data_IF_312753693342
#
_entry.id   IF_312753693342
#
_cell.length_a   1.000
_cell.length_b   1.000
_cell.length_c   1.000
_cell.angle_alpha   90.00
_cell.angle_beta   90.00
_cell.angle_gamma   90.00
#
_symmetry.space_group_name_H-M   'P 1'
#
loop_
_entity.id
_entity.type
_entity.pdbx_description
1 polymer ?
#
# COMPACT_ATOMS: atom_id res chain seq x y z
N UNK A 1 32.77 12.55 15.97
CA UNK A 1 33.59 12.30 14.69
C UNK A 1 33.61 13.89 14.14
N UNK A 2 35.04 13.91 13.21
CA UNK A 2 35.13 14.93 12.40
C UNK A 2 34.72 15.36 11.63
N UNK A 3 34.41 16.22 10.37
CA UNK A 3 33.54 16.80 10.05
C UNK A 3 34.28 15.62 8.30
N UNK A 4 34.08 15.59 7.43
CA UNK A 4 34.62 15.71 5.95
C UNK A 4 35.20 16.96 5.50
N UNK A 5 36.43 16.41 4.74
CA UNK A 5 37.35 17.54 4.25
C UNK A 5 36.56 18.50 3.41
N UNK A 6 36.92 20.04 3.35
CA UNK A 6 36.17 20.93 2.34
C UNK A 6 36.60 20.33 0.69
N UNK A 7 37.68 19.99 0.32
CA UNK A 7 37.90 19.10 -0.65
C UNK A 7 36.41 17.92 -0.99
N UNK A 8 36.38 16.80 -0.25
CA UNK A 8 35.66 16.41 -0.25
C UNK A 8 34.30 16.79 -0.52
N UNK A 9 33.71 17.45 0.21
CA UNK A 9 32.23 18.57 0.75
C UNK A 9 31.87 19.28 -0.62
N UNK A 10 32.82 19.78 -1.58
CA UNK A 10 32.42 20.72 -2.66
C UNK A 10 32.41 19.58 -3.99
N UNK A 11 33.65 18.38 -3.72
CA UNK A 11 32.86 17.35 -4.92
C UNK A 11 31.58 16.49 -4.74
N UNK A 12 31.20 16.54 -3.40
CA UNK A 12 30.02 15.99 -2.90
C UNK A 12 28.44 16.95 -3.90
N UNK A 13 28.53 18.17 -2.83
CA UNK A 13 27.73 18.83 -3.53
C UNK A 13 27.75 19.22 -4.70
N UNK A 14 28.84 19.15 -5.59
CA UNK A 14 29.06 19.30 -7.25
C UNK A 14 28.16 18.01 -7.80
N UNK A 15 28.50 17.02 -7.02
CA UNK A 15 28.02 15.81 -8.09
C UNK A 15 26.43 15.63 -7.91
N UNK A 16 25.40 15.96 -6.71
CA UNK A 16 24.22 16.21 -6.06
C UNK A 16 23.46 17.26 -6.71
N UNK A 17 24.20 18.81 -7.31
CA UNK A 17 23.60 19.59 -8.03
C UNK A 17 24.02 19.08 -9.21
N UNK A 18 24.53 18.51 -9.65
CA UNK A 18 24.55 18.07 -11.00
C UNK A 18 23.85 17.00 -11.38
N UNK A 19 22.89 16.06 -11.17
CA UNK A 19 22.26 15.32 -11.03
C UNK A 19 21.06 15.54 -12.19
N UNK A 20 20.19 14.99 -12.94
CA UNK A 20 19.25 14.68 -13.53
C UNK A 20 17.95 15.28 -13.10
N UNK A 21 16.94 16.48 -13.73
CA UNK A 21 15.64 16.99 -13.70
C UNK A 21 15.32 15.53 -13.26
N UNK A 22 14.82 14.49 -13.19
CA UNK A 22 14.18 13.73 -13.00
C UNK A 22 14.27 12.99 -12.03
N UNK A 23 14.40 13.65 -10.29
CA UNK A 23 14.15 13.34 -9.03
C UNK A 23 12.88 13.63 -8.74
N UNK A 24 12.10 12.47 -8.22
CA UNK A 24 10.88 12.77 -7.36
C UNK A 24 11.24 13.21 -6.02
N UNK A 25 12.13 12.86 -5.20
CA UNK A 25 11.69 13.00 -3.71
C UNK A 25 13.47 12.98 -3.61
N UNK A 26 14.00 13.72 -2.34
CA UNK A 26 15.25 13.75 -1.65
C UNK A 26 15.09 13.20 -0.14
N UNK A 27 16.05 12.43 0.53
CA UNK A 27 15.92 11.80 1.50
C UNK A 27 17.14 11.85 1.82
N UNK A 28 17.52 12.17 3.76
CA UNK A 28 18.64 12.33 4.24
C UNK A 28 18.75 11.46 5.91
N UNK A 29 19.38 10.43 5.73
CA UNK A 29 19.61 9.88 7.14
C UNK A 29 20.91 10.34 7.94
N UNK A 30 20.59 11.03 8.68
CA UNK A 30 21.94 11.95 9.48
C UNK A 30 21.66 10.27 10.85
N UNK A 31 23.20 10.03 10.51
CA UNK A 31 23.68 9.09 12.01
C UNK A 31 24.83 9.42 12.73
N UNK A 32 24.63 11.27 12.59
CA UNK A 32 25.41 11.96 12.98
C UNK A 32 27.06 11.85 13.14
N UNK A 33 27.89 11.32 11.51
CA UNK A 33 28.70 10.61 11.55
C UNK A 33 29.84 11.75 11.04
N UNK A 34 29.20 13.02 10.78
CA UNK A 34 30.15 13.87 10.54
C UNK A 34 30.56 14.19 8.35
N UNK A 35 29.62 12.89 8.14
CA UNK A 35 29.41 13.36 6.50
C UNK A 35 28.44 14.50 6.15
N UNK A 36 27.02 14.77 7.01
CA UNK A 36 26.05 15.49 6.74
C UNK A 36 26.92 16.83 7.19
N UNK A 37 27.62 17.80 6.76
CA UNK A 37 28.15 18.56 7.03
C UNK A 37 26.73 20.10 7.22
N UNK A 38 26.96 20.69 8.15
CA UNK A 38 26.02 22.21 8.37
C UNK A 38 25.97 22.77 6.48
N UNK A 39 27.02 22.53 5.83
CA UNK A 39 26.99 23.59 4.58
C UNK A 39 26.31 22.36 3.47
N UNK A 40 26.73 21.05 3.87
CA UNK A 40 25.99 20.34 2.67
C UNK A 40 24.52 20.14 2.97
N UNK A 41 24.03 19.44 4.47
CA UNK A 41 22.65 19.95 4.99
C UNK A 41 22.10 21.09 4.12
N UNK A 42 22.39 22.44 3.96
CA UNK A 42 21.94 23.64 3.96
C UNK A 42 22.05 23.47 2.29
N UNK A 43 22.69 22.91 1.58
CA UNK A 43 22.72 23.40 0.08
C UNK A 43 21.77 22.34 -0.51
N UNK A 44 21.76 20.94 -0.44
CA UNK A 44 20.86 19.72 -0.60
C UNK A 44 19.69 20.75 -0.07
N UNK A 45 18.68 20.93 0.88
CA UNK A 45 17.46 21.72 1.41
C UNK A 45 17.23 22.82 0.34
N UNK A 46 18.19 23.67 0.35
CA UNK A 46 17.62 24.88 -0.86
C UNK A 46 17.67 24.15 -1.91
N UNK A 47 18.61 23.34 -2.57
CA UNK A 47 18.17 22.90 -3.78
C UNK A 47 17.14 22.45 -4.10
N UNK A 48 16.46 21.23 -3.78
CA UNK A 48 15.54 20.58 -3.06
C UNK A 48 14.20 21.54 -3.04
N UNK A 49 14.02 22.67 -2.40
CA UNK A 49 13.57 23.39 -2.11
C UNK A 49 13.00 24.54 -3.51
N UNK A 50 14.29 24.62 -3.98
CA UNK A 50 14.00 25.41 -5.27
C UNK A 50 13.71 24.78 -7.06
N UNK A 51 14.01 23.59 -6.40
CA UNK A 51 13.08 22.37 -7.64
C UNK A 51 11.48 22.31 -7.24
N UNK A 52 11.06 22.28 -5.49
CA UNK A 52 9.80 21.96 -5.36
C UNK A 52 9.93 20.61 -5.28
N UNK A 53 10.70 20.07 -5.14
CA UNK A 53 11.51 18.67 -4.57
C UNK A 53 11.13 18.58 -3.29
N UNK A 54 10.16 17.53 -2.56
CA UNK A 54 10.13 17.17 -1.16
C UNK A 54 11.39 16.55 -0.78
N UNK A 55 11.47 17.36 0.69
CA UNK A 55 12.67 16.55 0.87
C UNK A 55 12.11 16.49 2.29
N UNK A 56 13.02 14.70 2.68
CA UNK A 56 12.36 14.45 4.02
C UNK A 56 14.18 14.16 4.85
N UNK A 57 14.32 14.52 5.92
CA UNK A 57 15.11 14.19 7.10
C UNK A 57 14.68 13.75 8.17
N UNK A 58 15.65 12.37 8.47
CA UNK A 58 15.97 11.33 9.58
C UNK A 58 16.68 12.14 10.24
N UNK A 59 16.74 13.02 11.86
CA UNK A 59 17.35 14.06 12.06
C UNK A 59 18.69 13.28 13.11
N UNK A 60 19.66 13.91 13.52
CA UNK A 60 20.67 13.34 14.29
C UNK A 60 20.99 15.01 15.57
N UNK A 61 21.11 14.04 16.56
CA UNK A 61 21.53 15.41 17.86
C UNK A 61 20.39 15.97 18.40
N UNK A 62 20.37 16.95 18.85
CA UNK A 62 19.98 18.13 19.30
C UNK A 62 19.77 19.49 19.14
N UNK A 63 20.60 19.73 17.94
CA UNK A 63 20.76 21.25 17.06
C UNK A 63 19.76 20.82 15.85
N UNK A 64 18.80 20.57 15.58
CA UNK A 64 17.29 20.30 14.64
C UNK A 64 17.75 21.79 14.01
N UNK A 65 18.28 23.02 14.22
CA UNK A 65 18.44 24.58 13.30
C UNK A 65 19.41 23.94 11.95
N UNK A 66 19.95 22.81 11.85
CA UNK A 66 20.83 22.33 10.84
C UNK A 66 20.04 21.60 9.61
N UNK A 67 18.87 21.45 9.90
CA UNK A 67 17.77 20.60 8.98
C UNK A 67 16.87 22.11 8.41
N UNK A 68 16.98 23.12 8.77
CA UNK A 68 15.85 24.17 8.00
C UNK A 68 15.53 24.28 7.33
N UNK A 69 13.96 24.39 6.89
CA UNK A 69 13.52 23.95 5.80
C UNK A 69 13.17 23.07 4.78
N UNK A 70 13.40 21.79 5.62
CA UNK A 70 13.14 20.42 4.78
C UNK A 70 11.39 20.69 5.01
N UNK A 71 11.01 19.70 4.29
CA UNK A 71 9.38 19.45 3.44
C UNK A 71 9.55 18.34 4.94
N UNK A 72 9.76 17.44 5.24
CA UNK A 72 9.65 16.66 6.80
C UNK A 72 10.65 16.37 7.04
N UNK A 73 10.64 16.51 8.91
CA UNK A 73 11.58 16.27 9.72
C UNK A 73 10.73 15.27 10.39
N UNK A 74 11.53 13.88 10.79
CA UNK A 74 11.30 12.81 11.21
C UNK A 74 12.02 12.02 12.60
N UNK A 75 12.26 13.20 13.26
CA UNK A 75 12.73 12.83 14.49
C UNK A 75 12.03 11.61 15.55
N UNK A 76 12.92 10.12 16.77
CA UNK A 76 11.99 9.70 17.08
C UNK A 76 11.67 11.01 18.74
N UNK A 77 10.88 10.37 19.09
CA UNK A 77 10.49 10.73 20.63
C UNK A 77 11.65 11.52 21.51
N UNK A 78 13.08 11.00 21.95
CA UNK A 78 13.59 11.40 22.57
C UNK A 78 14.34 12.31 22.14
N UNK A 79 14.77 12.18 20.61
CA UNK A 79 15.50 13.25 20.18
C UNK A 79 14.77 14.82 19.83
N UNK A 80 13.33 14.24 19.79
CA UNK A 80 12.43 15.65 19.37
C UNK A 80 12.18 16.29 20.78
N UNK A 81 12.33 15.76 21.82
CA UNK A 81 12.14 15.94 23.07
C UNK A 81 13.28 16.95 24.08
N UNK A 82 14.85 16.56 23.31
CA UNK A 82 16.08 16.81 23.49
C UNK A 82 16.01 18.11 22.46
N UNK A 83 15.69 18.18 21.34
CA UNK A 83 15.95 19.26 20.41
C UNK A 83 15.11 20.25 20.84
N UNK A 84 13.58 20.24 21.74
CA UNK A 84 13.19 21.25 21.77
C UNK A 84 13.46 21.55 22.95
N UNK A 85 13.88 21.03 24.22
CA UNK A 85 14.89 21.62 25.42
C UNK A 85 13.83 21.49 26.35
N UNK A 86 12.84 20.78 25.82
CA UNK A 86 11.55 19.99 27.24
C UNK A 86 11.57 19.10 27.88
N UNK A 87 11.10 18.76 29.16
CA UNK A 87 10.81 17.34 29.84
C UNK A 87 10.05 16.67 28.91
N UNK A 88 9.99 15.11 29.35
CA UNK A 88 9.28 13.96 28.70
C UNK A 88 8.28 13.92 29.16
N UNK A 89 8.01 14.69 30.40
CA UNK A 89 6.07 14.71 30.64
C UNK A 89 5.65 15.81 29.54
N UNK A 90 6.16 17.13 29.08
CA UNK A 90 5.65 18.16 28.62
C UNK A 90 4.64 17.59 27.55
N UNK A 91 3.51 18.30 26.87
CA UNK A 91 3.12 17.48 26.28
C UNK A 91 3.31 17.64 24.82
N UNK A 92 3.08 16.62 24.01
CA UNK A 92 3.94 16.27 22.56
C UNK A 92 3.26 17.44 21.88
N UNK A 93 1.85 18.47 21.68
CA UNK A 93 1.84 19.16 20.60
C UNK A 93 2.91 20.25 21.34
N UNK A 94 3.01 20.40 22.64
CA UNK A 94 4.23 22.02 22.62
C UNK A 94 5.31 21.54 21.99
N UNK A 95 5.89 20.18 22.29
CA UNK A 95 6.77 20.39 21.76
C UNK A 95 7.48 20.57 20.18
N UNK A 96 6.08 19.99 19.51
CA UNK A 96 6.24 20.15 18.08
C UNK A 96 5.95 21.30 17.49
N UNK A 97 5.15 22.28 18.46
CA UNK A 97 4.96 23.59 17.83
C UNK A 97 6.63 24.30 18.66
N UNK A 98 7.12 23.67 19.83
CA UNK A 98 8.58 24.28 19.65
C UNK A 98 9.49 24.14 18.50
N UNK A 99 9.44 22.74 17.97
CA UNK A 99 10.30 22.58 16.99
C UNK A 99 9.74 23.12 15.73
N UNK A 100 8.51 23.28 15.28
CA UNK A 100 7.91 23.51 13.66
C UNK A 100 8.07 25.23 13.83
N UNK A 101 8.22 25.89 14.76
CA UNK A 101 8.56 27.47 15.08
C UNK A 101 10.19 27.88 14.73
N UNK A 102 10.95 26.57 15.10
CA UNK A 102 12.38 27.02 15.25
C UNK A 102 12.99 26.57 14.12
N UNK A 103 12.71 25.89 13.54
CA UNK A 103 13.13 25.04 12.29
C UNK A 103 12.57 25.11 11.28
N UNK A 104 11.26 26.20 11.18
CA UNK A 104 10.85 25.81 9.67
C UNK A 104 10.73 25.10 8.62
N UNK A 105 9.88 24.05 9.42
CA UNK A 105 9.48 22.71 8.39
C UNK A 105 8.57 22.83 8.16
N UNK A 106 8.16 22.15 6.99
CA UNK A 106 5.84 22.14 6.65
C UNK A 106 5.97 20.95 7.22
N UNK A 107 6.03 19.85 8.03
CA UNK A 107 5.53 19.05 8.69
C UNK A 107 6.90 18.30 9.56
N UNK A 108 6.70 17.76 10.62
CA UNK A 108 7.30 16.61 11.86
C UNK A 108 6.71 15.97 11.56
N UNK A 109 7.10 14.89 11.91
CA UNK A 109 6.78 13.47 11.70
C UNK A 109 7.53 12.59 12.68
N UNK A 110 7.09 12.67 14.09
CA UNK A 110 7.33 12.04 15.47
C UNK A 110 7.55 10.58 15.44
N UNK A 111 8.11 9.83 15.57
CA UNK A 111 8.28 8.02 15.96
C UNK A 111 7.98 8.01 17.63
N UNK A 112 7.58 7.21 17.65
CA UNK A 112 6.74 6.77 18.96
C UNK A 112 6.94 5.37 19.67
N UNK A 113 8.24 4.92 18.89
CA UNK A 113 7.99 3.21 19.44
C UNK A 113 6.63 2.71 18.82
N UNK A 114 6.35 1.71 19.90
CA UNK A 114 5.42 0.74 19.75
C UNK A 114 3.47 1.70 20.50
N UNK A 115 3.56 2.73 20.25
CA UNK A 115 2.92 4.09 20.11
C UNK A 115 2.98 4.44 18.85
N UNK A 116 3.52 4.09 18.08
CA UNK A 116 3.21 4.35 16.18
C UNK A 116 4.14 5.93 16.32
N UNK A 117 2.98 6.46 15.88
CA UNK A 117 4.00 7.91 15.34
C UNK A 117 2.60 9.03 15.11
N UNK A 118 3.24 10.35 14.96
CA UNK A 118 2.55 11.19 15.21
C UNK A 118 2.94 12.21 14.29
N UNK A 119 2.33 13.05 13.80
CA UNK A 119 2.39 13.85 12.57
C UNK A 119 1.95 15.20 12.91
N UNK A 120 2.49 16.40 13.05
CA UNK A 120 2.26 17.83 12.69
C UNK A 120 2.43 18.29 11.61
N UNK A 121 1.11 19.39 11.18
CA UNK A 121 1.24 20.54 10.36
C UNK A 121 2.03 21.90 10.46
N UNK A 122 2.84 22.60 9.71
CA UNK A 122 3.00 23.72 10.15
C UNK A 122 1.96 24.93 10.20
N UNK A 123 0.54 24.20 9.88
CA UNK A 123 -0.84 24.61 9.82
C UNK A 123 -2.02 24.33 11.25
N UNK A 124 -1.05 23.65 11.93
CA UNK A 124 -1.56 23.21 13.21
C UNK A 124 -2.29 21.44 13.87
N UNK A 125 -2.35 21.33 12.62
CA UNK A 125 -3.00 20.03 12.40
C UNK A 125 -2.08 18.83 12.92
N UNK A 126 -2.70 18.10 13.58
CA UNK A 126 -2.20 16.71 14.24
C UNK A 126 -2.71 16.14 13.66
N UNK A 127 -2.18 14.63 13.51
CA UNK A 127 -2.59 13.39 12.90
C UNK A 127 -2.00 12.46 13.74
N UNK A 128 -2.48 11.67 14.68
CA UNK A 128 -1.81 10.57 14.84
C UNK A 128 -2.44 8.68 14.64
N UNK A 129 -0.97 8.09 14.17
CA UNK A 129 -1.02 6.75 13.53
C UNK A 129 -0.59 5.78 14.52
N UNK A 130 -1.30 5.31 15.78
CA UNK A 130 -1.21 3.83 16.70
C UNK A 130 -0.92 2.99 15.33
N UNK A 131 -0.02 2.46 16.28
CA UNK A 131 0.52 0.89 15.73
C UNK A 131 -0.07 -0.12 16.52
N UNK A 132 -0.84 -1.19 15.38
CA UNK A 132 -1.51 -2.34 15.59
C UNK A 132 -0.86 -3.66 15.24
N UNK A 133 0.04 -3.73 16.81
CA UNK A 133 0.95 -4.88 16.81
C UNK A 133 0.15 -6.26 17.22
N UNK A 134 0.88 -7.13 16.87
CA UNK A 134 0.72 -8.36 17.48
C UNK A 134 2.05 -8.91 18.37
N UNK A 135 3.23 -8.63 18.98
CA UNK A 135 4.28 -8.44 19.67
C UNK A 135 5.32 -7.81 19.52
N UNK A 136 5.95 -7.01 19.75
CA UNK A 136 7.40 -5.93 19.44
C UNK A 136 8.88 -7.17 20.12
N UNK A 137 9.50 -7.58 18.81
CA UNK A 137 10.87 -8.11 18.88
C UNK A 137 12.11 -7.24 19.26
N UNK A 138 11.84 -6.38 18.25
CA UNK A 138 13.20 -5.83 17.74
C UNK A 138 13.09 -4.29 17.28
N UNK A 139 13.46 -3.18 17.88
CA UNK A 139 12.80 -1.63 17.30
C UNK A 139 14.33 -1.74 16.21
N UNK A 140 14.94 -2.14 15.84
CA UNK A 140 16.03 -2.08 14.87
C UNK A 140 16.23 -2.05 13.72
N UNK A 141 15.85 -0.92 12.91
CA UNK A 141 15.80 -0.41 11.55
C UNK A 141 14.30 0.34 11.30
N UNK A 142 13.64 0.51 11.76
CA UNK A 142 12.38 0.44 11.82
C UNK A 142 12.22 2.26 11.70
N UNK A 143 12.83 3.15 12.03
CA UNK A 143 13.20 4.66 12.08
C UNK A 143 13.84 4.51 10.36
N UNK A 144 14.56 3.86 9.94
CA UNK A 144 14.86 3.42 8.29
C UNK A 144 13.45 2.88 7.17
N UNK A 145 13.11 2.38 8.10
CA UNK A 145 12.31 1.55 6.93
C UNK A 145 10.29 2.91 7.19
N UNK A 146 10.57 3.84 7.90
CA UNK A 146 9.40 4.79 7.89
C UNK A 146 10.27 5.25 7.04
N UNK A 147 11.15 6.15 7.15
CA UNK A 147 11.91 7.39 5.97
C UNK A 147 11.34 6.56 4.78
N UNK A 148 12.07 5.05 4.54
CA UNK A 148 11.82 4.80 2.94
C UNK A 148 10.35 4.78 2.39
N UNK A 149 9.64 4.21 3.48
CA UNK A 149 8.30 4.09 2.88
C UNK A 149 7.70 5.52 2.45
N UNK A 150 7.75 6.64 3.64
CA UNK A 150 7.69 7.77 3.21
C UNK A 150 8.10 8.19 1.91
N UNK A 151 9.18 7.70 1.40
CA UNK A 151 9.82 8.15 0.84
C UNK A 151 9.25 8.04 -0.68
N UNK A 152 9.05 6.11 -0.71
CA UNK A 152 8.76 6.09 -1.68
C UNK A 152 7.22 6.34 -1.89
N UNK A 153 5.98 6.71 -1.34
CA UNK A 153 5.01 7.07 -1.16
C UNK A 153 4.66 8.29 -1.91
N UNK A 154 5.50 9.73 -0.75
CA UNK A 154 5.85 10.51 -1.87
C UNK A 154 6.51 11.27 -3.20
N UNK A 155 7.33 9.80 -3.40
CA UNK A 155 7.46 9.93 -4.86
C UNK A 155 6.87 9.33 -5.63
N UNK A 156 5.61 8.81 -5.39
CA UNK A 156 4.54 8.06 -6.47
C UNK A 156 3.29 9.41 -6.31
N UNK A 157 3.59 10.56 -5.44
CA UNK A 157 2.61 11.42 -5.56
C UNK A 157 1.24 11.03 -4.28
N UNK A 158 2.16 10.38 -3.43
CA UNK A 158 0.58 9.92 -2.40
C UNK A 158 0.97 11.14 -1.31
N UNK A 159 -0.23 11.23 -0.82
CA UNK A 159 -0.31 12.46 0.34
C UNK A 159 0.31 11.91 1.38
N UNK A 160 0.95 12.84 2.36
CA UNK A 160 1.91 12.33 3.57
C UNK A 160 1.66 11.26 4.59
N UNK A 161 -0.21 12.18 4.58
CA UNK A 161 -1.13 11.21 5.54
C UNK A 161 -1.09 9.76 5.12
N UNK A 162 -1.26 8.73 3.42
CA UNK A 162 -1.84 7.60 3.39
C UNK A 162 -0.11 7.37 3.43
N UNK A 163 1.08 8.03 3.29
CA UNK A 163 2.78 7.67 3.37
C UNK A 163 3.02 7.41 4.59
N UNK A 164 2.42 8.32 5.69
CA UNK A 164 2.32 7.87 7.11
C UNK A 164 1.48 6.39 7.50
N UNK A 165 0.52 6.65 7.49
CA UNK A 165 -0.10 4.95 7.30
C UNK A 165 0.59 3.69 6.99
N UNK A 166 0.97 4.00 5.85
CA UNK A 166 1.70 3.02 5.11
C UNK A 166 3.33 2.68 5.87
N UNK A 167 3.54 3.56 6.00
CA UNK A 167 5.05 3.61 6.79
C UNK A 167 4.78 3.04 8.64
N UNK A 168 4.01 3.40 8.99
CA UNK A 168 3.06 3.22 10.92
C UNK A 168 3.46 1.40 10.41
N UNK A 169 2.36 1.13 9.28
CA UNK A 169 2.40 -0.92 9.52
C UNK A 169 3.83 -1.30 8.91
N UNK A 170 4.38 -0.67 8.07
CA UNK A 170 5.72 -1.77 7.08
C UNK A 170 6.99 -1.67 8.75
N UNK A 171 6.70 -0.56 9.66
CA UNK A 171 8.02 -0.12 10.65
C UNK A 171 7.07 -1.26 12.02
N UNK A 172 5.90 -1.21 11.68
CA UNK A 172 5.24 -2.36 12.85
C UNK A 172 5.73 -3.87 12.55
N UNK A 173 5.55 -4.14 11.31
CA UNK A 173 6.01 -5.71 10.63
C UNK A 173 7.62 -5.26 10.88
N UNK A 174 8.71 -4.39 10.77
CA UNK A 174 10.09 -4.41 10.83
C UNK A 174 10.53 -4.54 12.13
N UNK A 175 9.30 -4.40 13.79
CA UNK A 175 9.82 -4.37 14.73
C UNK A 175 9.72 -6.04 15.20
N UNK A 176 8.50 -6.81 14.87
CA UNK A 176 8.06 -7.82 14.98
C UNK A 176 9.36 -8.93 14.23
N UNK A 177 9.99 -8.46 13.63
CA UNK A 177 11.34 -9.21 13.30
C UNK A 177 12.81 -8.90 14.09
N UNK A 178 13.60 -9.75 14.12
CA UNK A 178 15.00 -9.70 14.63
C UNK A 178 15.53 -9.33 13.78
N UNK A 179 16.15 -7.91 14.64
CA UNK A 179 17.37 -6.99 13.69
C UNK A 179 17.07 -6.22 12.25
N UNK A 180 17.60 -5.66 11.68
CA UNK A 180 17.13 -4.58 10.71
C UNK A 180 17.10 -5.52 9.35
N UNK A 181 15.42 -5.58 9.35
CA UNK A 181 15.41 -6.48 8.37
C UNK A 181 14.21 -5.67 7.64
N UNK A 182 14.48 -6.15 6.10
CA UNK A 182 13.91 -5.89 5.02
C UNK A 182 12.29 -6.07 5.18
N UNK A 183 11.31 -4.85 4.71
CA UNK A 183 10.06 -5.74 4.58
C UNK A 183 9.78 -5.43 3.32
N UNK A 184 9.44 -6.24 2.23
CA UNK A 184 9.09 -6.89 1.26
C UNK A 184 7.28 -6.18 1.09
N UNK A 185 7.16 -5.38 -0.39
CA UNK A 185 5.82 -5.05 -0.56
C UNK A 185 4.99 -6.08 -0.73
N UNK A 186 5.23 -7.61 -0.67
CA UNK A 186 4.11 -8.65 -1.14
C UNK A 186 3.43 -8.43 0.67
N UNK A 187 4.47 -8.45 1.31
CA UNK A 187 4.40 -8.97 3.06
C UNK A 187 3.54 -7.50 3.67
N UNK A 188 3.84 -6.37 2.76
CA UNK A 188 3.40 -5.04 3.10
C UNK A 188 1.91 -4.82 2.54
N UNK A 189 1.69 -5.64 1.40
CA UNK A 189 -0.09 -6.00 0.96
C UNK A 189 -0.57 -6.61 1.53
N UNK A 190 -0.09 -7.93 2.10
CA UNK A 190 -1.05 -8.64 2.76
C UNK A 190 -0.92 -7.72 4.58
N UNK A 191 -0.12 -7.30 4.85
CA UNK A 191 -0.49 -6.65 6.36
C UNK A 191 -1.51 -5.86 6.06
N UNK A 192 -1.75 -4.40 5.23
CA UNK A 192 -2.59 -3.73 4.96
C UNK A 192 -4.04 -4.56 4.97
N UNK A 193 -3.99 -5.69 4.22
CA UNK A 193 -5.53 -6.52 4.15
C UNK A 193 -5.63 -7.14 5.25
N UNK A 194 -5.35 -7.33 6.27
CA UNK A 194 -5.44 -7.66 7.56
C UNK A 194 -6.02 -6.92 8.52
N UNK A 195 -5.76 -5.17 8.05
CA UNK A 195 -6.45 -4.26 9.10
C UNK A 195 -7.61 -3.82 8.48
N UNK A 196 -8.15 -4.02 7.51
CA UNK A 196 -9.43 -3.50 6.76
C UNK A 196 -10.26 -5.11 6.34
N UNK A 197 -11.25 -4.98 6.95
CA UNK A 197 -12.24 -5.59 6.12
C UNK A 197 -12.80 -5.38 5.01
N UNK A 198 -13.01 -4.52 4.09
CA UNK A 198 -13.40 -3.71 3.28
C UNK A 198 -12.26 -3.96 2.11
N UNK A 199 -10.96 -4.23 2.83
CA UNK A 199 -9.86 -4.05 1.59
C UNK A 199 -9.76 -5.39 1.29
N UNK A 200 -10.70 -6.21 1.42
CA UNK A 200 -10.83 -7.66 0.88
C UNK A 200 -11.04 -7.63 -0.74
N UNK A 201 -11.50 -6.32 -0.85
CA UNK A 201 -12.24 -6.00 -2.19
C UNK A 201 -11.01 -5.54 -3.20
N UNK A 202 -11.04 -6.27 -4.41
CA UNK A 202 -10.01 -5.92 -5.41
C UNK A 202 -10.61 -5.66 -6.48
N UNK A 203 -9.95 -4.71 -7.36
CA UNK A 203 -10.06 -4.55 -9.48
C UNK A 203 -9.42 -4.93 -9.79
N UNK A 204 -9.21 -4.67 -11.12
CA UNK A 204 -8.92 -4.43 -11.99
C UNK A 204 -7.05 -3.90 -11.55
N UNK A 205 -7.27 -2.52 -11.47
CA UNK A 205 -6.23 -1.57 -11.09
C UNK A 205 -5.29 -2.30 -9.45
N UNK A 206 -6.16 -3.29 -9.66
CA UNK A 206 -4.89 -3.95 -7.98
C UNK A 206 -4.68 -4.78 -8.47
N UNK A 207 -5.00 -5.97 -9.19
CA UNK A 207 -4.43 -7.09 -9.69
C UNK A 207 -3.27 -7.20 -9.46
N UNK A 208 -2.50 -6.31 -9.76
CA UNK A 208 -0.74 -6.09 -9.63
C UNK A 208 -0.19 -6.49 -8.07
N UNK A 209 -0.88 -5.43 -7.25
CA UNK A 209 -0.78 -6.25 -5.79
C UNK A 209 -1.22 -7.49 -5.46
N UNK A 210 -2.19 -7.72 -6.03
CA UNK A 210 -3.08 -9.18 -5.26
C UNK A 210 -2.13 -10.34 -6.05
N UNK A 211 -1.64 -9.81 -7.36
CA UNK A 211 -0.46 -11.15 -7.60
C UNK A 211 0.79 -11.21 -6.66
N UNK A 212 1.19 -9.77 -6.03
CA UNK A 212 2.29 -9.93 -5.42
C UNK A 212 2.25 -10.43 -3.88
N UNK A 213 0.85 -10.04 -3.33
CA UNK A 213 0.56 -10.82 -1.75
C UNK A 213 0.17 -11.78 -2.17
N UNK A 214 -0.52 -12.49 -3.10
CA UNK A 214 -0.52 -13.65 -3.58
C UNK A 214 0.57 -14.27 -3.60
N UNK A 215 1.89 -14.21 -4.31
CA UNK A 215 3.23 -14.95 -4.19
C UNK A 215 3.74 -15.34 -3.19
N UNK A 216 4.00 -17.03 -3.64
CA UNK A 216 4.49 -18.23 -2.79
C UNK A 216 3.24 -18.69 -1.76
N UNK A 217 2.03 -18.64 -1.63
CA UNK A 217 0.66 -18.75 -1.13
C UNK A 217 -0.05 -19.72 -1.69
N UNK A 218 -1.02 -20.58 -1.61
CA UNK A 218 -1.68 -21.63 -2.20
C UNK A 218 -3.16 -20.61 -2.34
N UNK A 219 -3.44 -20.69 -2.94
CA UNK A 219 -5.38 -20.46 -3.06
C UNK A 219 -6.38 -21.19 -4.15
N UNK A 220 -7.44 -20.99 -3.64
CA UNK A 220 -8.68 -21.78 -4.49
C UNK A 220 -9.43 -20.47 -4.80
N UNK A 221 -9.72 -20.12 -6.00
CA UNK A 221 -10.74 -19.60 -6.69
C UNK A 221 -12.07 -20.01 -6.88
N UNK A 222 -13.37 -18.99 -6.38
CA UNK A 222 -14.57 -20.00 -6.32
C UNK A 222 -15.35 -18.23 -7.01
N UNK A 223 -15.75 -18.50 -8.76
CA UNK A 223 -16.85 -17.84 -9.59
C UNK A 223 -18.19 -18.11 -8.72
N UNK A 224 -18.66 -16.82 -8.66
CA UNK A 224 -19.89 -16.33 -7.99
C UNK A 224 -20.65 -15.45 -9.03
N UNK A 225 -21.92 -15.34 -9.26
CA UNK A 225 -22.74 -14.01 -9.86
C UNK A 225 -23.54 -14.06 -8.70
N UNK A 226 -23.55 -12.33 -8.30
CA UNK A 226 -24.39 -11.98 -7.24
C UNK A 226 -25.60 -11.55 -7.12
N UNK A 227 -26.62 -11.97 -8.44
CA UNK A 227 -27.68 -12.35 -9.00
C UNK A 227 -28.33 -13.22 -8.51
N UNK A 228 -27.72 -14.44 -7.91
CA UNK A 228 -27.80 -15.48 -7.36
C UNK A 228 -27.98 -15.14 -5.29
N UNK A 229 -27.81 -14.05 -5.13
CA UNK A 229 -27.28 -13.63 -3.52
C UNK A 229 -27.07 -14.73 -2.59
N UNK A 230 -27.20 -14.08 -1.44
CA UNK A 230 -26.48 -14.91 -0.47
C UNK A 230 -27.33 -16.62 0.12
N UNK A 231 -26.67 -17.61 -0.62
CA UNK A 231 -27.45 -18.54 -0.04
C UNK A 231 -26.91 -19.41 0.95
N UNK A 232 -27.59 -20.20 1.41
CA UNK A 232 -27.25 -21.20 2.99
C UNK A 232 -26.03 -22.22 2.53
N UNK A 233 -26.57 -22.88 0.49
CA UNK A 233 -26.19 -23.46 0.10
C UNK A 233 -24.56 -22.96 -0.70
N UNK A 234 -24.30 -22.00 -0.73
CA UNK A 234 -23.34 -20.97 -0.98
C UNK A 234 -22.48 -21.10 -0.09
N UNK A 235 -23.11 -20.40 1.30
CA UNK A 235 -22.36 -20.44 2.68
C UNK A 235 -21.22 -21.69 3.11
N UNK A 236 -22.12 -22.90 2.67
CA UNK A 236 -21.58 -24.25 3.40
C UNK A 236 -20.68 -24.47 2.36
N UNK A 237 -20.74 -24.31 1.01
CA UNK A 237 -19.81 -24.57 -0.14
C UNK A 237 -18.44 -23.75 0.32
N UNK A 238 -18.68 -22.57 0.68
CA UNK A 238 -17.97 -21.69 0.82
C UNK A 238 -16.98 -22.22 2.11
N UNK A 239 -17.51 -22.51 3.15
CA UNK A 239 -17.31 -23.11 4.57
C UNK A 239 -16.36 -24.56 4.21
N UNK A 240 -16.82 -25.27 2.82
CA UNK A 240 -16.11 -26.58 2.83
C UNK A 240 -14.80 -26.16 2.25
N UNK A 241 -15.10 -25.39 1.29
CA UNK A 241 -13.58 -24.91 0.51
C UNK A 241 -12.48 -24.76 1.60
N UNK A 242 -12.49 -23.41 2.10
CA UNK A 242 -12.20 -23.10 3.35
C UNK A 242 -11.67 -24.20 4.38
N UNK A 243 -12.45 -25.25 4.61
CA UNK A 243 -12.02 -26.35 5.44
C UNK A 243 -11.22 -27.46 4.85
N UNK A 244 -10.35 -27.54 3.76
CA UNK A 244 -10.16 -28.67 3.29
C UNK A 244 -8.65 -28.41 3.34
N UNK A 245 -7.98 -27.39 3.93
CA UNK A 245 -6.58 -26.89 4.70
C UNK A 245 -6.42 -25.52 5.17
N UNK A 246 -6.09 -25.53 6.38
CA UNK A 246 -5.67 -24.15 6.88
C UNK A 246 -4.88 -23.14 6.26
N UNK A 247 -4.19 -23.19 5.26
CA UNK A 247 -3.02 -22.37 4.20
C UNK A 247 -3.71 -22.60 2.91
N UNK A 248 -4.80 -22.34 2.75
CA UNK A 248 -5.41 -21.99 1.12
C UNK A 248 -6.07 -20.79 1.69
N UNK A 249 -5.80 -19.53 0.87
CA UNK A 249 -6.83 -18.81 0.57
C UNK A 249 -7.30 -18.70 -0.07
N UNK A 250 -9.19 -18.58 -0.07
CA UNK A 250 -10.36 -18.22 -0.57
C UNK A 250 -10.33 -16.97 -1.39
N UNK A 251 -10.05 -16.93 -2.70
CA UNK A 251 -10.68 -15.80 -3.42
C UNK A 251 -12.22 -15.84 -4.11
N UNK A 252 -12.97 -15.35 -4.19
CA UNK A 252 -14.24 -14.67 -4.45
C UNK A 252 -14.00 -13.85 -5.52
N UNK A 253 -14.11 -14.57 -7.16
CA UNK A 253 -14.50 -13.52 -7.90
C UNK A 253 -16.09 -13.72 -8.78
N UNK A 254 -16.54 -12.24 -8.64
CA UNK A 254 -18.08 -11.96 -8.82
C UNK A 254 -17.57 -11.48 -10.30
N UNK A 255 -18.77 -12.45 -11.24
CA UNK A 255 -18.91 -12.32 -13.04
C UNK A 255 -19.25 -11.76 -13.13
N UNK A 256 -20.40 -10.41 -12.47
CA UNK A 256 -21.42 -9.62 -12.64
C UNK A 256 -20.38 -8.10 -13.12
N UNK A 257 -20.95 -7.74 -14.34
CA UNK A 257 -20.26 -6.00 -14.37
C UNK A 257 -20.10 -5.03 -13.49
N UNK A 258 -21.88 -4.86 -12.36
CA UNK A 258 -22.12 -4.43 -11.54
C UNK A 258 -22.60 -4.86 -10.28
N UNK A 259 -21.72 -6.04 -9.38
CA UNK A 259 -21.84 -6.55 -8.38
C UNK A 259 -23.07 -5.93 -7.76
N UNK A 260 -24.05 -6.45 -6.51
CA UNK A 260 -24.89 -6.22 -5.85
C UNK A 260 -24.15 -5.66 -4.42
N UNK A 261 -24.19 -4.63 -4.13
CA UNK A 261 -23.59 -3.94 -3.32
C UNK A 261 -23.28 -4.65 -1.53
N UNK A 262 -24.94 -4.85 -1.08
CA UNK A 262 -25.53 -5.94 0.09
C UNK A 262 -24.70 -7.10 -0.44
N UNK A 263 -24.66 -7.99 -1.56
CA UNK A 263 -23.96 -9.49 -1.50
C UNK A 263 -22.18 -8.88 -1.30
N UNK A 264 -21.51 -8.09 -1.64
CA UNK A 264 -20.39 -7.56 -1.64
C UNK A 264 -19.91 -7.67 -0.26
N UNK A 265 -20.83 -6.88 0.37
CA UNK A 265 -20.76 -6.40 1.60
C UNK A 265 -20.59 -7.53 2.56
N UNK A 266 -22.22 -8.35 2.18
CA UNK A 266 -21.96 -9.69 3.20
C UNK A 266 -20.65 -10.48 2.83
N UNK A 267 -20.36 -10.95 1.93
CA UNK A 267 -19.07 -11.35 1.64
C UNK A 267 -17.63 -11.38 1.72
N UNK A 268 -17.19 -9.65 2.26
CA UNK A 268 -16.37 -9.05 2.92
C UNK A 268 -16.43 -9.16 4.44
N UNK A 269 -17.04 -9.61 5.02
CA UNK A 269 -17.70 -10.03 6.32
C UNK A 269 -17.02 -11.55 6.98
N UNK A 270 -16.75 -12.32 5.71
CA UNK A 270 -17.30 -14.00 5.82
C UNK A 270 -15.73 -13.71 6.51
N UNK A 271 -15.32 -14.70 7.31
CA UNK A 271 -13.92 -15.03 7.82
C UNK A 271 -13.51 -15.99 6.60
N UNK A 272 -14.16 -16.87 6.02
CA UNK A 272 -13.38 -18.15 5.19
C UNK A 272 -13.26 -17.53 3.81
N UNK A 273 -13.51 -16.27 3.43
CA UNK A 273 -13.13 -15.36 2.42
C UNK A 273 -12.09 -14.79 2.38
N UNK A 274 -11.12 -14.41 2.26
CA UNK A 274 -10.04 -14.11 1.80
C UNK A 274 -9.85 -12.78 1.13
N UNK A 275 -10.14 -12.62 -0.01
CA UNK A 275 -9.76 -11.46 -1.03
C UNK A 275 -11.50 -11.71 -2.24
N UNK A 276 -12.34 -10.64 -2.16
CA UNK A 276 -12.89 -10.91 -3.37
C UNK A 276 -12.43 -9.67 -4.37
N UNK A 277 -12.65 -10.34 -5.96
CA UNK A 277 -12.35 -9.73 -7.02
C UNK A 277 -13.44 -9.55 -7.95
N UNK A 278 -13.67 -8.08 -7.86
CA UNK A 278 -14.88 -7.43 -9.09
C UNK A 278 -14.30 -7.73 -10.28
N UNK A 279 -14.91 -7.73 -11.28
CA UNK A 279 -15.19 -8.22 -12.85
C UNK A 279 -14.20 -7.15 -13.27
N UNK A 280 -13.31 -7.81 -14.03
CA UNK A 280 -11.98 -6.83 -14.70
C UNK A 280 -12.29 -7.67 -15.94
N UNK A 281 -11.85 -8.54 -16.59
CA UNK A 281 -12.66 -9.08 -17.93
C UNK A 281 -13.19 -10.20 -18.07
N UNK A 282 -12.53 -11.84 -17.48
CA UNK A 282 -12.81 -12.81 -17.26
C UNK A 282 -12.46 -13.59 -16.53
N UNK A 283 -13.17 -14.21 -15.44
CA UNK A 283 -12.47 -15.44 -14.72
C UNK A 283 -11.34 -16.43 -15.10
N UNK A 284 -11.15 -16.59 -16.13
CA UNK A 284 -10.16 -17.29 -17.77
C UNK A 284 -9.03 -16.40 -17.03
N UNK A 285 -8.69 -14.88 -17.60
CA UNK A 285 -7.60 -13.98 -17.70
C UNK A 285 -6.89 -14.40 -16.25
N UNK A 286 -8.11 -13.92 -15.55
CA UNK A 286 -7.67 -14.06 -13.44
C UNK A 286 -6.80 -14.98 -13.36
N UNK A 287 -7.23 -16.28 -13.62
CA UNK A 287 -6.73 -17.55 -13.52
C UNK A 287 -5.36 -18.51 -14.32
N UNK A 288 -5.60 -17.16 -15.68
CA UNK A 288 -3.78 -16.90 -15.89
C UNK A 288 -2.84 -16.19 -15.64
N UNK A 289 -3.04 -15.33 -15.21
CA UNK A 289 -2.52 -14.26 -14.23
C UNK A 289 -1.97 -14.79 -12.84
N UNK A 290 -2.78 -15.52 -12.12
CA UNK A 290 -2.41 -15.85 -10.92
C UNK A 290 -2.34 -17.20 -10.36
N UNK A 291 -2.84 -17.92 -11.64
CA UNK A 291 -2.74 -19.16 -11.75
C UNK A 291 -2.94 -19.98 -10.42
N UNK A 292 -4.82 -20.21 -10.39
CA UNK A 292 -4.98 -20.93 -8.52
C UNK A 292 -5.18 -22.21 -8.68
N UNK A 293 -4.78 -23.00 -7.95
CA UNK A 293 -4.64 -24.40 -7.11
C UNK A 293 -6.03 -25.05 -7.58
N UNK A 294 -7.29 -24.68 -7.54
CA UNK A 294 -8.41 -25.17 -7.47
C UNK A 294 -9.41 -24.23 -7.75
N UNK A 295 -10.13 -24.35 -9.01
CA UNK A 295 -11.68 -23.03 -9.21
C UNK A 295 -12.61 -23.78 -9.35
N UNK A 296 -13.52 -23.32 -8.50
CA UNK A 296 -14.89 -23.72 -8.29
C UNK A 296 -15.56 -22.74 -8.98
N UNK A 297 -16.83 -23.13 -9.02
CA UNK A 297 -18.24 -22.40 -9.52
C UNK A 297 -19.10 -23.18 -9.33
N UNK A 298 -20.41 -21.95 -8.57
CA UNK A 298 -21.85 -22.46 -8.02
C UNK A 298 -22.69 -22.40 -9.68
N UNK A 299 -23.24 -23.38 -9.74
CA UNK A 299 -24.59 -23.52 -11.15
C UNK A 299 -25.69 -24.36 -10.30
N UNK A 300 -26.78 -23.85 -9.95
CA UNK A 300 -27.63 -24.49 -9.38
C UNK A 300 -27.84 -24.70 -7.57
N UNK A 301 -27.32 -24.16 -7.27
CA UNK A 301 -26.61 -24.75 -5.70
C UNK A 301 -25.76 -25.74 -5.36
N UNK A 302 -24.92 -25.86 -6.81
CA UNK A 302 -23.92 -26.99 -6.74
C UNK A 302 -22.39 -26.25 -6.75
N UNK A 303 -22.03 -26.94 -5.80
CA UNK A 303 -20.23 -26.77 -6.13
C UNK A 303 -19.91 -27.40 -7.35
N UNK A 304 -19.18 -27.28 -8.29
CA UNK A 304 -18.75 -27.29 -9.59
C UNK A 304 -17.19 -27.50 -9.63
N UNK A 305 -16.34 -28.30 -9.83
CA UNK A 305 -14.74 -27.99 -9.67
C UNK A 305 -14.37 -27.96 -11.24
N UNK A 306 -13.47 -26.72 -11.63
CA UNK A 306 -13.26 -26.28 -12.79
C UNK A 306 -11.72 -27.36 -13.19
N UNK A 307 -11.77 -28.52 -13.74
CA UNK A 307 -10.47 -29.10 -13.61
C UNK A 307 -9.58 -28.54 -15.40
N UNK A 308 -10.56 -28.13 -16.21
CA UNK A 308 -9.56 -27.58 -17.23
C UNK A 308 -9.83 -26.10 -17.51
N UNK A 309 -9.30 -25.14 -18.53
CA UNK A 309 -9.36 -23.99 -18.77
C UNK A 309 -10.11 -23.84 -20.03
N UNK A 310 -10.80 -24.87 -20.56
CA UNK A 310 -11.36 -24.49 -21.38
C UNK A 310 -12.81 -25.09 -20.92
N UNK A 311 -12.82 -25.35 -19.77
CA UNK A 311 -14.76 -25.28 -18.66
C UNK A 311 -15.06 -24.06 -18.47
N UNK A 312 -14.26 -22.94 -18.47
CA UNK A 312 -14.53 -21.84 -18.36
C UNK A 312 -14.94 -21.14 -19.75
N UNK A 313 -14.65 -21.77 -21.25
CA UNK A 313 -15.77 -21.17 -21.92
C UNK A 313 -16.88 -21.75 -22.15
N UNK A 314 -17.33 -22.75 -21.92
CA UNK A 314 -18.66 -23.29 -21.70
C UNK A 314 -19.61 -22.36 -21.00
N UNK A 315 -19.11 -21.64 -19.84
CA UNK A 315 -19.71 -20.48 -19.08
C UNK A 315 -20.02 -19.52 -19.52
N UNK A 316 -19.20 -19.11 -20.31
CA UNK A 316 -19.57 -17.34 -21.15
C UNK A 316 -20.44 -17.22 -22.14
N UNK A 317 -21.07 -18.79 -22.96
CA UNK A 317 -22.00 -18.54 -24.10
C UNK A 317 -23.41 -18.61 -22.81
N UNK A 318 -23.55 -19.20 -21.98
CA UNK A 318 -25.07 -19.02 -21.43
C UNK A 318 -25.61 -18.06 -20.94
N UNK A 319 -25.00 -16.88 -20.98
CA UNK A 319 -26.09 -15.43 -20.44
C UNK A 319 -25.96 -14.31 -21.71
N UNK A 320 -25.72 -14.61 -23.06
CA UNK A 320 -26.05 -13.75 -23.52
C UNK A 320 -27.52 -13.57 -24.49
N UNK A 321 -28.43 -12.69 -23.48
CA UNK A 321 -29.80 -12.39 -23.79
C UNK A 321 -29.30 -11.27 -24.82
N UNK A 322 -29.77 -11.68 -26.08
CA UNK A 322 -29.41 -10.40 -27.29
C UNK A 322 -30.60 -9.88 -26.98
N UNK A 323 -30.58 -8.14 -26.91
CA UNK A 323 -31.39 -7.55 -26.89
C UNK A 323 -32.24 -7.24 -27.98
N UNK A 324 -33.81 -7.21 -28.22
CA UNK A 324 -34.85 -7.88 -29.15
C UNK A 324 -34.32 -6.41 -30.14
N UNK A 325 -33.56 -5.40 -30.03
CA UNK A 325 -33.47 -4.54 -31.01
C UNK A 325 -32.14 -4.25 -32.03
N UNK A 326 -30.88 -5.90 -31.33
CA UNK A 326 -30.36 -6.28 -32.53
C UNK A 326 -30.92 -7.45 -33.37
N UNK A 327 -31.79 -8.37 -33.06
CA UNK A 327 -32.49 -9.49 -34.04
C UNK A 327 -32.89 -8.06 -35.72
N UNK A 328 -33.21 -7.09 -35.03
CA UNK A 328 -33.92 -6.78 -36.85
C UNK A 328 -31.99 -6.14 -37.43
N UNK A 329 -31.06 -6.36 -37.21
CA UNK A 329 -29.77 -5.88 -37.58
C UNK A 329 -29.47 -7.46 -38.21
N UNK A 330 -29.62 -8.45 -37.78
CA UNK A 330 -28.97 -10.08 -38.10
C UNK A 330 -30.52 -10.37 -39.01
N UNK A 331 -31.51 -9.82 -39.56
CA UNK A 331 -32.61 -9.89 -40.51
C UNK A 331 -32.50 -9.16 -41.51
N UNK A 332 -31.45 -8.26 -41.49
CA UNK A 332 -31.01 -7.23 -42.86
C UNK A 332 -29.72 -7.84 -43.40
N UNK A 333 -28.65 -8.26 -42.26
CA UNK A 333 -27.84 -8.79 -43.66
C UNK A 333 -28.06 -10.70 -44.68
N UNK A 334 -28.90 -11.20 -44.11
CA UNK A 334 -29.59 -12.17 -45.07
C UNK A 334 -30.11 -11.51 -46.22
N UNK A 335 -30.60 -10.57 -46.83
CA UNK A 335 -30.82 -10.12 -47.66
C UNK A 335 -30.11 -9.25 -49.03
N UNK A 336 -28.58 -8.99 -48.48
CA UNK A 336 -27.43 -8.78 -49.13
C UNK A 336 -26.55 -9.14 -49.80
N UNK A 337 -26.57 -10.50 -49.45
CA UNK A 337 -25.99 -11.40 -50.01
C UNK A 337 -26.58 -13.05 -51.41
N UNK A 338 -26.92 -12.31 -52.09
CA UNK A 338 -27.53 -12.81 -53.37
C UNK A 338 -27.93 -11.40 -54.52
N UNK A 339 -26.72 -11.12 -54.84
CA UNK A 339 -26.92 -10.70 -56.24
C UNK A 339 -25.35 -10.62 -56.61
N UNK A 340 -25.03 -10.75 -57.82
CA UNK A 340 -23.84 -10.34 -58.43
C UNK A 340 -22.29 -11.22 -58.41
N UNK A 341 -22.13 -12.20 -59.41
CA UNK A 341 -20.92 -12.05 -60.41
C UNK A 341 -20.38 -13.96 -60.12
#
# INVERSE_FOLDING_TARGET
PSPISETFEQLVIKKILSHPESVDIVTVSDYGKGFLSRLLLRTVIQNAKKRKIPIIVDPKGVDFTVYRYATILKPNLSEAYAAAKLPLDAPLDHVADVLLQNVHVDMLLITRSEEGMTLFTKEGERMDFPVRLKEVIDVTGAGDTVLAVISMALGNGLGIKYGAEIANIAAGMAIEKVGCTRINLSELAVRLLEYDVENKIFDEEHLFALKHALNGNQYTVLGLDSTQGMTTALFRSMRQIASKTKEKKLIVYLRDNEPDEEFVSLLSSLSEVDFIILKCESLKNLCEIIRPEEVYVIKDDMLISLENPSDLLELSMASTIIPKQLQFLLASQSSLQGEDA
#
